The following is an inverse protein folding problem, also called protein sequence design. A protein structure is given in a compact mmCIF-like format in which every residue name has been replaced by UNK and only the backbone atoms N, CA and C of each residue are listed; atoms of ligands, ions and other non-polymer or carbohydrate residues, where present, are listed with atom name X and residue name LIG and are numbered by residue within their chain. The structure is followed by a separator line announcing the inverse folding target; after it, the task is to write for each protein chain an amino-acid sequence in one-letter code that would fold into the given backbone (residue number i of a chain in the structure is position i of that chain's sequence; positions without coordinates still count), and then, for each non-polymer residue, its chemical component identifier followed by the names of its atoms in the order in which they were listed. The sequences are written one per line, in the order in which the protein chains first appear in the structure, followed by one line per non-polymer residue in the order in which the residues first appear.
data_IF_791651723411
#
_entry.id   IF_791651723411
#
_cell.length_a   1.000
_cell.length_b   1.000
_cell.length_c   1.000
_cell.angle_alpha   90.00
_cell.angle_beta   90.00
_cell.angle_gamma   90.00
#
_symmetry.space_group_name_H-M   'P 1'
#
loop_
_entity.id
_entity.type
_entity.pdbx_description
1 polymer ?
#
# COMPACT_ATOMS: atom_id res chain seq x y z
N UNK A 1 19.33 -44.89 -15.39
CA UNK A 1 18.30 -43.74 -16.69
C UNK A 1 17.03 -44.63 -16.09
N UNK A 2 15.92 -43.83 -14.95
CA UNK A 2 14.79 -44.48 -15.43
C UNK A 2 14.00 -43.31 -15.07
N UNK A 3 12.94 -42.50 -15.80
CA UNK A 3 11.76 -42.88 -16.21
C UNK A 3 10.88 -41.88 -15.43
N UNK A 4 10.26 -40.87 -16.09
CA UNK A 4 9.20 -40.08 -15.52
C UNK A 4 7.85 -40.07 -15.62
N UNK A 5 7.65 -41.26 -14.31
CA UNK A 5 5.99 -40.69 -13.92
C UNK A 5 5.70 -39.52 -13.36
N UNK A 6 4.91 -38.78 -14.58
CA UNK A 6 3.90 -37.58 -14.31
C UNK A 6 2.63 -38.18 -13.31
N UNK A 7 2.57 -38.09 -11.75
CA UNK A 7 1.84 -38.18 -11.11
C UNK A 7 0.92 -36.95 -11.20
N UNK A 8 -0.09 -37.57 -12.50
CA UNK A 8 -1.66 -37.22 -12.69
C UNK A 8 -2.20 -36.60 -11.45
N UNK A 9 -2.50 -35.50 -11.44
CA UNK A 9 -3.24 -35.28 -10.33
C UNK A 9 -5.30 -35.00 -10.73
N UNK A 10 -6.09 -36.23 -9.82
CA UNK A 10 -7.07 -36.45 -10.87
C UNK A 10 -7.82 -35.45 -10.15
N UNK A 11 -8.09 -34.25 -10.90
CA UNK A 11 -9.16 -32.81 -10.91
C UNK A 11 -10.43 -33.55 -10.71
N UNK A 12 -10.98 -34.89 -10.95
CA UNK A 12 -12.35 -35.33 -11.29
C UNK A 12 -12.52 -35.72 -9.54
N UNK A 13 -11.37 -36.04 -8.60
CA UNK A 13 -12.16 -36.05 -7.56
C UNK A 13 -12.37 -35.14 -6.38
N UNK A 14 -12.42 -33.33 -7.09
CA UNK A 14 -13.32 -32.64 -6.38
C UNK A 14 -14.17 -32.32 -6.44
N UNK A 15 -14.99 -33.20 -5.74
CA UNK A 15 -17.02 -33.27 -5.89
C UNK A 15 -16.78 -31.98 -4.70
N UNK A 16 -17.57 -30.96 -5.69
CA UNK A 16 -17.92 -29.28 -5.46
C UNK A 16 -19.08 -29.29 -5.13
N UNK A 17 -20.00 -30.24 -4.15
CA UNK A 17 -21.14 -29.97 -3.75
C UNK A 17 -21.34 -28.07 -3.79
N UNK A 18 -21.87 -27.77 -4.04
CA UNK A 18 -22.10 -26.18 -4.07
C UNK A 18 -23.73 -26.13 -4.40
N UNK A 19 -24.11 -27.10 -3.14
CA UNK A 19 -25.58 -26.87 -2.80
C UNK A 19 -25.99 -25.86 -1.73
N UNK A 20 -27.01 -25.17 -1.99
CA UNK A 20 -27.40 -23.62 -2.12
C UNK A 20 -27.70 -23.38 -0.81
N UNK A 21 -27.01 -22.81 0.21
CA UNK A 21 -27.22 -22.44 1.31
C UNK A 21 -27.85 -21.51 1.32
N UNK A 22 -29.02 -21.31 1.39
CA UNK A 22 -30.25 -20.23 1.63
C UNK A 22 -30.15 -19.47 3.08
N UNK A 23 -30.13 -17.98 2.77
CA UNK A 23 -30.50 -17.32 3.55
C UNK A 23 -31.11 -17.62 5.26
N UNK A 24 -30.16 -16.87 6.15
CA UNK A 24 -31.56 -16.43 7.17
C UNK A 24 -30.52 -17.05 8.45
N UNK A 25 -30.75 -15.84 9.57
CA UNK A 25 -31.16 -15.91 10.79
C UNK A 25 -30.01 -16.10 11.86
N UNK A 26 -30.00 -15.33 13.07
CA UNK A 26 -29.97 -15.81 14.59
C UNK A 26 -28.62 -15.96 14.90
N UNK A 27 -27.72 -15.01 15.52
CA UNK A 27 -27.88 -14.36 16.93
C UNK A 27 -27.81 -15.55 18.20
N UNK A 28 -26.51 -15.58 18.85
CA UNK A 28 -27.02 -15.31 20.28
C UNK A 28 -25.25 -16.08 21.01
N UNK A 29 -25.07 -15.16 21.98
CA UNK A 29 -24.00 -15.52 22.77
C UNK A 29 -22.70 -16.12 23.06
N UNK A 30 -21.75 -15.99 22.70
CA UNK A 30 -20.92 -16.23 24.02
C UNK A 30 -19.56 -17.64 24.03
N UNK A 31 -18.12 -17.03 24.47
CA UNK A 31 -17.31 -17.37 24.98
C UNK A 31 -16.34 -18.79 24.39
N UNK A 32 -15.04 -17.70 24.34
CA UNK A 32 -13.95 -18.25 24.31
C UNK A 32 -13.56 -19.42 23.49
N UNK A 33 -11.79 -18.45 23.28
CA UNK A 33 -10.99 -19.29 22.61
C UNK A 33 -9.68 -18.51 21.97
N UNK A 34 -9.16 -17.63 23.19
CA UNK A 34 -7.99 -16.61 23.23
C UNK A 34 -6.92 -18.03 23.00
N UNK A 35 -6.22 -17.86 22.18
CA UNK A 35 -4.43 -17.99 21.95
C UNK A 35 -4.36 -18.15 20.62
N UNK A 36 -2.38 -17.49 20.59
CA UNK A 36 -1.84 -17.43 19.65
C UNK A 36 -1.67 -16.06 18.67
N UNK A 37 -2.20 -15.10 19.58
CA UNK A 37 -1.53 -13.72 18.68
C UNK A 37 0.03 -13.52 19.18
N UNK A 38 0.95 -14.40 18.47
CA UNK A 38 2.04 -14.55 18.42
C UNK A 38 2.80 -15.39 17.80
N UNK A 39 2.81 -14.96 16.37
CA UNK A 39 3.49 -15.31 15.30
C UNK A 39 3.01 -14.49 13.75
N UNK A 40 2.85 -13.35 13.83
CA UNK A 40 3.04 -12.07 12.98
C UNK A 40 4.17 -11.08 12.90
N UNK A 41 4.82 -11.09 14.38
CA UNK A 41 6.08 -10.48 14.51
C UNK A 41 7.43 -10.59 13.61
N UNK A 42 7.75 -11.49 12.81
CA UNK A 42 8.82 -11.79 12.49
C UNK A 42 9.31 -11.17 10.90
N UNK A 43 8.21 -11.17 10.54
CA UNK A 43 8.33 -11.29 8.81
C UNK A 43 8.24 -9.41 8.26
N UNK A 44 8.18 -8.70 9.47
CA UNK A 44 8.25 -7.21 9.51
C UNK A 44 9.93 -6.95 9.49
N UNK A 45 10.64 -7.49 8.99
CA UNK A 45 12.49 -6.92 9.94
C UNK A 45 12.93 -7.02 8.12
N UNK A 46 12.59 -7.25 7.14
CA UNK A 46 13.10 -7.44 5.65
C UNK A 46 12.24 -6.45 4.65
N UNK A 47 12.21 -5.45 5.28
CA UNK A 47 11.36 -4.24 4.29
C UNK A 47 12.36 -2.80 4.75
N UNK A 48 13.49 -3.38 4.15
CA UNK A 48 14.43 -1.91 4.31
C UNK A 48 14.72 -1.75 2.79
N UNK A 49 13.76 -1.04 2.50
CA UNK A 49 13.68 -0.60 1.35
C UNK A 49 13.36 0.93 1.23
N UNK A 50 15.26 1.50 1.43
CA UNK A 50 14.73 3.46 1.64
C UNK A 50 14.06 4.14 2.16
N UNK A 51 14.29 4.04 3.38
CA UNK A 51 14.24 5.43 4.19
C UNK A 51 15.41 6.42 3.54
N UNK A 52 15.18 6.65 2.22
CA UNK A 52 15.76 7.89 2.07
C UNK A 52 15.04 9.09 2.47
N UNK A 53 14.93 9.17 3.57
CA UNK A 53 14.28 10.73 4.59
C UNK A 53 15.33 11.15 4.18
N UNK A 54 15.21 12.41 3.13
CA UNK A 54 16.02 13.47 3.06
C UNK A 54 15.56 14.55 4.37
N UNK A 55 16.44 14.13 5.67
CA UNK A 55 16.01 15.48 6.51
C UNK A 55 16.77 16.80 6.13
N UNK A 56 15.55 17.34 5.34
CA UNK A 56 16.15 18.44 4.61
C UNK A 56 14.32 19.66 4.06
N UNK A 57 13.47 18.71 5.00
CA UNK A 57 12.56 20.27 4.77
C UNK A 57 11.66 20.73 6.16
N UNK A 58 12.57 21.80 6.84
CA UNK A 58 12.16 22.85 7.83
C UNK A 58 11.19 22.30 8.59
N UNK A 59 11.99 22.14 9.95
CA UNK A 59 10.58 21.83 11.16
C UNK A 59 9.25 23.40 11.61
N UNK A 60 8.96 23.61 10.18
CA UNK A 60 7.62 24.21 10.37
C UNK A 60 6.44 23.05 10.21
N UNK A 61 5.76 23.28 10.82
CA UNK A 61 4.42 22.88 11.10
C UNK A 61 3.86 22.82 9.79
N UNK A 62 3.49 21.91 8.80
CA UNK A 62 3.15 22.14 7.82
C UNK A 62 1.89 20.90 7.88
N UNK A 63 1.00 21.12 6.70
CA UNK A 63 -0.32 19.91 6.76
C UNK A 63 0.58 18.90 6.14
N UNK A 64 0.28 17.67 7.49
CA UNK A 64 1.22 16.47 6.98
C UNK A 64 0.53 15.71 5.87
N UNK A 65 -0.19 16.40 5.73
CA UNK A 65 -1.53 15.49 4.35
C UNK A 65 -0.75 16.06 2.78
N UNK A 66 -0.67 17.72 2.44
CA UNK A 66 0.48 18.15 1.66
C UNK A 66 1.90 17.33 1.79
N UNK A 67 2.49 17.65 2.91
CA UNK A 67 3.86 16.86 2.71
C UNK A 67 4.44 15.62 2.36
N UNK A 68 3.00 14.96 2.49
CA UNK A 68 3.05 13.03 1.67
C UNK A 68 2.39 13.35 -0.13
N UNK A 69 1.43 14.40 -0.19
CA UNK A 69 1.45 14.60 -1.75
C UNK A 69 2.48 15.18 -2.59
N UNK A 70 3.21 16.17 -1.77
CA UNK A 70 4.82 16.78 -2.66
C UNK A 70 5.86 15.29 -2.44
N UNK A 71 6.16 14.49 -1.33
CA UNK A 71 6.87 13.32 -1.71
C UNK A 71 6.15 12.50 -2.61
N UNK A 72 5.00 12.03 -2.48
CA UNK A 72 4.36 10.93 -3.77
C UNK A 72 4.54 11.77 -4.86
N UNK A 73 4.24 12.92 -5.42
CA UNK A 73 4.76 13.48 -6.45
C UNK A 73 6.14 13.34 -7.11
N UNK A 74 6.93 13.51 -5.90
CA UNK A 74 8.31 13.44 -6.45
C UNK A 74 8.59 11.84 -6.87
N UNK A 75 8.21 10.93 -6.21
CA UNK A 75 8.25 9.19 -6.80
C UNK A 75 7.34 9.46 -7.97
N UNK A 76 6.53 9.97 -8.68
CA UNK A 76 5.95 10.22 -9.39
C UNK A 76 6.60 10.96 -10.99
N UNK A 77 7.17 11.95 -10.55
CA UNK A 77 8.45 12.27 -11.50
C UNK A 77 9.43 11.52 -11.82
N UNK A 78 10.24 10.65 -10.44
CA UNK A 78 11.02 9.56 -10.76
C UNK A 78 10.94 8.22 -11.78
N UNK A 79 9.53 8.08 -11.52
CA UNK A 79 9.41 7.03 -12.30
C UNK A 79 8.75 7.34 -13.52
N UNK A 80 8.93 8.91 -14.24
CA UNK A 80 8.45 9.47 -15.40
C UNK A 80 6.96 9.54 -16.00
N UNK A 81 6.22 9.58 -14.62
CA UNK A 81 4.73 9.51 -14.71
C UNK A 81 4.47 11.36 -14.30
N UNK A 82 5.04 11.93 -15.39
CA UNK A 82 5.07 13.67 -14.87
C UNK A 82 3.51 14.08 -14.82
N UNK A 83 2.43 13.82 -15.57
CA UNK A 83 0.72 13.92 -15.71
C UNK A 83 0.39 13.67 -14.39
N UNK A 84 0.90 12.48 -13.41
CA UNK A 84 0.21 12.14 -12.24
C UNK A 84 0.90 13.19 -11.46
N UNK A 85 2.73 13.26 -11.53
CA UNK A 85 3.30 14.20 -10.69
C UNK A 85 2.00 15.75 -10.59
N UNK A 86 2.25 16.38 -11.90
CA UNK A 86 1.82 16.95 -11.86
C UNK A 86 0.37 17.65 -11.21
N UNK A 87 -0.64 16.52 -11.52
CA UNK A 87 -2.26 16.46 -10.50
C UNK A 87 -1.92 16.87 -9.09
N UNK A 88 -1.47 15.94 -8.60
CA UNK A 88 -0.36 16.26 -7.39
C UNK A 88 0.21 17.56 -6.71
N UNK A 89 0.88 17.57 -7.61
CA UNK A 89 1.66 19.71 -7.26
C UNK A 89 0.72 20.50 -7.27
N UNK A 90 -0.70 19.87 -8.09
CA UNK A 90 -1.78 21.81 -8.02
C UNK A 90 -2.30 21.02 -6.70
N UNK A 91 -2.78 20.19 -6.35
CA UNK A 91 -3.28 19.76 -4.82
C UNK A 91 -2.07 20.43 -3.76
N UNK A 92 -0.79 20.48 -4.01
CA UNK A 92 -0.27 20.54 -3.07
C UNK A 92 -0.22 22.54 -3.45
N UNK A 93 -0.24 22.86 -4.34
CA UNK A 93 -0.69 24.58 -4.50
C UNK A 93 -1.89 25.16 -4.35
N UNK A 94 -2.90 24.17 -4.21
CA UNK A 94 -4.23 24.89 -3.86
C UNK A 94 -4.02 24.24 -1.69
N UNK A 95 -4.06 23.27 -1.63
CA UNK A 95 -3.89 23.37 -0.07
C UNK A 95 -2.35 23.86 0.77
N UNK A 96 -1.56 23.57 -0.22
CA UNK A 96 -0.19 23.82 1.32
C UNK A 96 0.11 25.28 1.66
N UNK A 97 0.97 25.28 2.46
CA UNK A 97 1.26 26.52 2.87
C UNK A 97 2.47 26.88 1.73
N UNK A 98 2.84 28.22 2.05
CA UNK A 98 3.73 28.88 1.74
C UNK A 98 5.15 28.34 0.97
N UNK A 99 5.66 28.01 2.28
CA UNK A 99 7.08 26.52 1.66
C UNK A 99 6.37 25.30 0.61
N UNK A 100 5.14 24.79 1.35
CA UNK A 100 4.97 23.72 0.43
C UNK A 100 4.62 24.15 -0.77
N UNK A 101 4.31 25.18 -0.89
CA UNK A 101 3.69 25.41 -2.69
C UNK A 101 4.98 25.74 -3.44
N UNK A 102 5.88 26.84 -2.52
CA UNK A 102 7.38 26.84 -3.60
C UNK A 102 7.91 25.42 -3.32
N UNK A 103 7.79 24.31 -2.57
CA UNK A 103 8.44 23.26 -2.96
C UNK A 103 7.67 22.53 -4.03
N UNK A 104 6.40 22.89 -4.31
CA UNK A 104 6.00 22.39 -5.20
C UNK A 104 6.01 22.72 -6.68
N UNK A 105 6.45 24.51 -6.58
CA UNK A 105 6.67 24.74 -7.77
C UNK A 105 8.19 24.32 -8.47
N UNK A 106 9.00 24.23 -7.57
CA UNK A 106 10.53 23.61 -7.83
C UNK A 106 10.50 22.67 -8.52
N UNK A 107 9.56 21.69 -7.80
CA UNK A 107 9.55 20.11 -8.67
C UNK A 107 8.80 20.79 -10.13
N UNK A 108 7.50 21.53 -10.31
CA UNK A 108 6.76 21.21 -11.55
C UNK A 108 7.78 22.28 -12.16
N UNK A 109 8.86 22.74 -12.11
CA UNK A 109 10.00 22.99 -12.90
C UNK A 109 11.08 22.06 -13.04
N UNK A 110 11.07 21.16 -13.01
CA UNK A 110 12.09 20.19 -13.30
C UNK A 110 11.05 19.15 -14.67
N UNK A 111 9.92 18.81 -14.08
CA UNK A 111 8.54 18.10 -14.98
C UNK A 111 8.48 18.78 -16.49
#
# INVERSE_FOLDING_TARGET
PADVEATALDISSIDLDLEAQDAEQHAAASASGSESAESLAQVAADAAVAEQASPAADDTPGDPEVDTKLELARAYEEMGDKDGAKELLDEVLAEGNNQQQEQARLVMSRL
#
